data_IF_323536648820
#
_entry.id   IF_323536648820
#
_cell.length_a   1.000
_cell.length_b   1.000
_cell.length_c   1.000
_cell.angle_alpha   90.00
_cell.angle_beta   90.00
_cell.angle_gamma   90.00
#
_symmetry.space_group_name_H-M   'P 1'
#
loop_
_entity.id
_entity.type
_entity.pdbx_description
1 polymer ?
#
# COMPACT_ATOMS: atom_id res chain seq x y z
N UNK A 1 22.98 7.26 10.48
CA UNK A 1 21.94 6.13 11.13
C UNK A 1 20.77 7.04 11.19
N UNK A 2 20.31 8.36 10.60
CA UNK A 2 18.96 8.79 11.10
C UNK A 2 18.11 8.02 10.08
N UNK A 3 18.62 8.15 8.75
CA UNK A 3 17.70 7.99 7.49
C UNK A 3 17.00 6.48 7.33
N UNK A 4 18.59 5.65 8.08
CA UNK A 4 17.61 4.27 8.61
C UNK A 4 16.62 4.14 9.17
N UNK A 5 16.91 4.56 10.34
CA UNK A 5 15.34 4.76 11.03
C UNK A 5 14.19 5.16 10.15
N UNK A 6 14.04 5.69 9.40
CA UNK A 6 12.48 5.97 8.51
C UNK A 6 12.29 5.28 7.36
N UNK A 7 13.07 3.61 7.76
CA UNK A 7 12.82 2.82 6.36
C UNK A 7 11.33 2.01 6.96
N UNK A 8 11.27 2.19 8.50
CA UNK A 8 9.92 1.40 9.18
C UNK A 8 8.90 1.71 8.63
N UNK A 9 8.37 2.94 8.17
CA UNK A 9 7.48 3.74 7.56
C UNK A 9 7.23 3.56 6.62
N UNK A 10 7.85 3.10 5.77
CA UNK A 10 7.68 2.53 4.47
C UNK A 10 7.53 0.88 4.21
N UNK A 11 8.03 0.45 5.18
CA UNK A 11 7.53 -0.94 5.47
C UNK A 11 6.23 -1.49 6.16
N UNK A 12 5.95 -0.98 6.95
CA UNK A 12 4.99 -0.62 7.57
C UNK A 12 3.91 -0.01 6.50
N UNK A 13 3.94 0.78 5.74
CA UNK A 13 2.92 1.44 4.06
C UNK A 13 2.78 -0.16 4.13
N UNK A 14 3.83 -0.47 3.16
CA UNK A 14 3.80 -2.05 2.64
C UNK A 14 2.91 -3.14 3.57
N UNK A 15 3.07 -3.32 4.69
CA UNK A 15 2.68 -4.72 5.62
C UNK A 15 1.12 -4.01 5.67
N UNK A 16 0.55 -2.90 5.71
CA UNK A 16 -0.87 -2.45 5.56
C UNK A 16 -1.38 -2.97 4.35
N UNK A 17 -0.45 -2.43 2.90
CA UNK A 17 -0.74 -3.12 1.35
C UNK A 17 -0.74 -4.44 1.22
N UNK A 18 -0.18 -5.40 1.76
CA UNK A 18 -0.20 -6.49 1.62
C UNK A 18 -1.21 -7.56 2.34
N UNK A 19 -1.59 -6.94 4.05
CA UNK A 19 -2.73 -7.10 4.55
C UNK A 19 -3.98 -7.17 3.55
N UNK A 20 -4.59 -6.21 2.56
CA UNK A 20 -5.54 -6.04 1.82
C UNK A 20 -5.76 -7.19 1.03
N UNK A 21 -6.76 -7.73 1.06
CA UNK A 21 -7.11 -9.09 -0.12
C UNK A 21 -6.86 -8.30 -1.69
N UNK A 22 -7.74 -7.57 -1.70
CA UNK A 22 -7.98 -7.13 -2.88
C UNK A 22 -6.55 -6.60 -3.87
N UNK A 23 -5.63 -6.46 -3.11
CA UNK A 23 -4.03 -6.26 -3.74
C UNK A 23 -3.69 -7.59 -3.76
N UNK A 24 -3.49 -8.49 -2.80
CA UNK A 24 -2.46 -9.39 -2.37
C UNK A 24 -3.17 -10.52 -3.24
N UNK A 25 -4.33 -10.83 -3.76
CA UNK A 25 -4.33 -11.47 -4.81
C UNK A 25 -4.35 -11.22 -6.14
N UNK A 26 -4.07 -9.95 -6.33
CA UNK A 26 -4.05 -9.47 -7.97
C UNK A 26 -4.57 -9.67 -8.90
N UNK A 27 -5.86 -9.98 -8.59
CA UNK A 27 -7.35 -10.18 -9.54
C UNK A 27 -7.52 -9.25 -10.75
N UNK A 28 -6.94 -8.32 -10.58
CA UNK A 28 -7.05 -6.94 -11.04
C UNK A 28 -6.13 -7.45 -12.82
N UNK A 29 -7.10 -7.83 -14.10
CA UNK A 29 -6.19 -8.26 -15.31
C UNK A 29 -5.87 -6.87 -15.97
N UNK A 30 -5.94 -5.80 -15.77
CA UNK A 30 -5.36 -4.28 -16.08
C UNK A 30 -4.08 -4.23 -15.30
N UNK A 31 -2.86 -4.06 -15.56
CA UNK A 31 -1.96 -3.57 -14.86
C UNK A 31 -2.50 -1.89 -14.57
N UNK A 32 -3.29 -1.64 -15.07
CA UNK A 32 -3.93 0.04 -14.71
C UNK A 32 -4.73 0.50 -13.51
N UNK A 33 -5.78 -0.67 -13.64
CA UNK A 33 -6.91 -1.03 -12.69
C UNK A 33 -5.99 -1.40 -11.39
N UNK A 34 -4.91 -2.33 -11.74
CA UNK A 34 -4.08 -2.93 -10.29
C UNK A 34 -3.62 -1.60 -9.54
N UNK A 35 -3.23 -0.66 -10.50
CA UNK A 35 -1.89 0.90 -10.17
C UNK A 35 -3.28 1.64 -9.36
N UNK A 36 -4.51 1.88 -9.67
CA UNK A 36 -5.16 2.69 -9.19
C UNK A 36 -6.10 2.11 -7.73
N UNK A 37 -5.95 0.78 -7.89
CA UNK A 37 -6.44 0.23 -6.32
C UNK A 37 -5.21 0.07 -5.82
N UNK A 38 -4.20 0.46 -6.10
CA UNK A 38 -2.64 0.78 -5.18
C UNK A 38 -2.71 2.25 -4.46
N UNK A 39 -2.56 3.11 -5.24
CA UNK A 39 -3.12 4.25 -5.44
C UNK A 39 -4.19 4.88 -4.45
N UNK A 40 -5.45 4.08 -4.45
CA UNK A 40 -7.07 4.31 -3.19
C UNK A 40 -5.86 3.74 -1.81
N UNK A 41 -5.41 2.94 -2.24
CA UNK A 41 -5.10 2.13 -0.83
C UNK A 41 -4.28 3.15 -0.05
N UNK A 42 -3.29 3.79 -0.32
CA UNK A 42 -2.22 4.52 -0.06
C UNK A 42 -2.54 5.96 -0.02
N UNK A 43 -3.91 6.50 -0.49
CA UNK A 43 -4.72 7.32 -0.08
C UNK A 43 -5.68 7.43 1.29
N UNK A 44 -5.78 6.56 1.45
CA UNK A 44 -6.97 5.66 2.59
C UNK A 44 -5.94 5.59 4.02
N UNK A 45 -4.38 5.32 3.41
CA UNK A 45 -3.52 4.94 4.53
C UNK A 45 -3.25 6.28 4.82
N UNK A 46 -2.89 7.24 4.19
CA UNK A 46 -2.60 8.73 3.65
C UNK A 46 -3.35 9.21 4.96
N UNK A 47 -4.50 8.82 4.72
CA UNK A 47 -5.81 9.72 5.39
C UNK A 47 -5.85 9.36 6.78
N UNK A 48 -5.43 8.40 6.62
CA UNK A 48 -5.63 7.59 8.04
C UNK A 48 -6.83 7.27 8.46
N UNK A 49 -7.45 6.76 7.23
CA UNK A 49 -9.02 5.99 7.28
C UNK A 49 -9.05 4.72 7.49
N UNK A 50 -9.53 4.13 8.47
CA UNK A 50 -8.81 2.64 8.88
C UNK A 50 -10.56 1.89 9.40
#
# INVERSE_FOLDING_TARGET
>A
VQIYKSRHLVENAFLHLKRWRGLATRYAKNTSSFLAAVHIRCLVLWLKIS
#
